data_IF_832692511930
#
_entry.id   IF_832692511930
#
_cell.length_a   1.000
_cell.length_b   1.000
_cell.length_c   1.000
_cell.angle_alpha   90.00
_cell.angle_beta   90.00
_cell.angle_gamma   90.00
#
_symmetry.space_group_name_H-M   'P 1'
#
loop_
_entity.id
_entity.type
_entity.pdbx_description
1 polymer ?
#
# COMPACT_ATOMS: atom_id res chain seq x y z
N UNK A 1 -12.67 17.55 -5.12
CA UNK A 1 -11.05 17.42 -5.56
C UNK A 1 -11.20 18.28 -7.03
N UNK A 2 -10.34 19.36 -6.50
CA UNK A 2 -9.98 20.67 -7.32
C UNK A 2 -9.41 19.79 -9.02
N UNK A 3 -9.74 20.47 -10.39
CA UNK A 3 -9.43 20.22 -11.38
C UNK A 3 -7.93 20.79 -11.66
N UNK A 4 -7.04 19.88 -11.31
CA UNK A 4 -5.47 20.69 -11.81
C UNK A 4 -5.40 20.80 -12.99
N UNK A 5 -5.00 21.83 -13.45
CA UNK A 5 -4.44 21.96 -14.93
C UNK A 5 -3.55 20.81 -15.68
N UNK A 6 -2.90 19.74 -14.75
CA UNK A 6 -2.81 18.16 -15.30
C UNK A 6 -3.07 17.34 -15.80
N UNK A 7 -4.30 17.34 -15.19
CA UNK A 7 -5.20 16.03 -14.96
C UNK A 7 -6.14 16.44 -16.38
N UNK A 8 -6.10 17.68 -17.02
CA UNK A 8 -7.15 18.02 -18.23
C UNK A 8 -6.16 17.76 -19.64
N UNK A 9 -4.86 17.41 -19.00
CA UNK A 9 -4.04 17.64 -20.49
C UNK A 9 -3.82 15.73 -20.22
N UNK A 10 -4.19 15.12 -18.94
CA UNK A 10 -3.47 13.70 -18.98
C UNK A 10 -4.56 13.08 -19.99
N UNK A 11 -4.09 12.26 -21.35
CA UNK A 11 -4.82 11.60 -21.92
C UNK A 11 -5.79 10.39 -21.47
N UNK A 12 -5.24 9.73 -20.04
CA UNK A 12 -5.98 8.73 -19.97
C UNK A 12 -7.15 9.04 -18.93
N UNK A 13 -7.04 10.20 -18.24
CA UNK A 13 -8.02 10.59 -17.76
C UNK A 13 -9.36 11.37 -18.78
N UNK A 14 -8.66 11.74 -19.89
CA UNK A 14 -10.10 11.86 -21.37
C UNK A 14 -10.32 10.35 -21.69
N UNK A 15 -9.73 9.59 -21.71
CA UNK A 15 -10.10 8.47 -22.31
C UNK A 15 -10.85 7.66 -21.47
N UNK A 16 -10.60 7.88 -20.15
CA UNK A 16 -11.78 7.42 -18.65
C UNK A 16 -13.17 7.51 -18.85
N UNK A 17 -13.07 9.63 -19.03
CA UNK A 17 -14.38 9.83 -19.37
C UNK A 17 -15.11 9.08 -20.31
N UNK A 18 -14.40 9.78 -21.61
CA UNK A 18 -15.12 8.67 -22.55
C UNK A 18 -15.20 7.57 -23.32
N UNK A 19 -15.13 6.65 -22.59
CA UNK A 19 -15.14 5.14 -22.24
C UNK A 19 -16.01 5.28 -20.53
N UNK A 20 -16.66 5.79 -19.96
CA UNK A 20 -17.36 5.60 -18.69
C UNK A 20 -16.58 4.74 -17.64
N UNK A 21 -15.28 5.24 -17.46
CA UNK A 21 -14.79 4.82 -16.68
C UNK A 21 -15.01 5.59 -15.15
N UNK A 22 -14.78 5.14 -14.24
CA UNK A 22 -15.35 5.85 -12.41
C UNK A 22 -13.66 6.90 -12.81
N UNK A 23 -12.78 5.85 -12.99
CA UNK A 23 -11.11 6.17 -12.72
C UNK A 23 -10.16 6.12 -13.66
N UNK A 24 -9.15 7.04 -14.05
CA UNK A 24 -8.02 6.68 -15.18
C UNK A 24 -7.40 5.68 -14.92
N UNK A 25 -7.39 4.95 -13.17
CA UNK A 25 -6.70 3.62 -12.97
C UNK A 25 -7.31 2.43 -13.60
N UNK A 26 -8.39 2.69 -13.85
CA UNK A 26 -9.00 1.55 -14.88
C UNK A 26 -7.97 0.84 -15.65
N UNK A 27 -7.17 1.61 -16.82
CA UNK A 27 -6.41 1.44 -17.87
C UNK A 27 -5.14 0.81 -17.59
N UNK A 28 -4.78 1.20 -15.77
CA UNK A 28 -3.26 0.46 -15.35
C UNK A 28 -3.58 -1.14 -15.43
N UNK A 29 -5.10 -1.54 -14.43
CA UNK A 29 -5.35 -2.95 -14.62
C UNK A 29 -5.64 -3.22 -16.11
N UNK A 30 -5.84 -2.50 -17.01
CA UNK A 30 -6.47 -2.99 -18.39
C UNK A 30 -4.55 -3.43 -18.94
N UNK A 31 -3.70 -2.41 -19.03
CA UNK A 31 -2.60 -2.45 -19.45
C UNK A 31 -1.70 -3.53 -18.72
N UNK A 32 -1.94 -4.29 -17.45
CA UNK A 32 -1.37 -5.32 -16.75
C UNK A 32 -1.82 -6.75 -17.51
N UNK A 33 -3.56 -6.66 -17.90
CA UNK A 33 -3.90 -7.93 -18.41
C UNK A 33 -3.16 -8.50 -19.32
N UNK A 34 -3.05 -7.25 -20.45
CA UNK A 34 -2.86 -7.12 -21.94
C UNK A 34 -0.78 -7.77 -22.02
N UNK A 35 -0.23 -7.91 -20.92
CA UNK A 35 0.55 -8.35 -20.44
C UNK A 35 0.73 -9.72 -19.69
N UNK A 36 -0.10 -9.72 -18.43
CA UNK A 36 -0.04 -10.68 -18.19
C UNK A 36 -0.79 -11.43 -18.12
N UNK A 37 -2.13 -11.39 -18.96
CA UNK A 37 -3.16 -12.10 -19.07
C UNK A 37 -4.05 -12.51 -17.61
N UNK A 38 -3.83 -11.82 -16.97
CA UNK A 38 -4.56 -12.22 -15.81
C UNK A 38 -5.99 -12.54 -15.45
N UNK A 39 -6.90 -12.32 -16.17
CA UNK A 39 -8.24 -12.50 -16.16
C UNK A 39 -8.62 -14.16 -17.04
N UNK A 40 -7.56 -14.57 -17.77
CA UNK A 40 -7.56 -15.82 -18.57
C UNK A 40 -8.15 -17.00 -17.02
N UNK A 41 -9.68 -17.45 -18.01
CA UNK A 41 -10.29 -18.82 -16.63
C UNK A 41 -11.05 -18.10 -15.49
N UNK A 42 -10.72 -16.82 -15.01
CA UNK A 42 -11.44 -16.10 -13.62
C UNK A 42 -12.64 -16.19 -13.71
N UNK A 43 -13.16 -16.85 -12.68
CA UNK A 43 -14.62 -16.94 -12.43
C UNK A 43 -14.90 -16.27 -10.91
N UNK A 44 -13.56 -15.84 -10.16
CA UNK A 44 -13.79 -15.95 -8.92
C UNK A 44 -12.73 -14.58 -8.67
N UNK A 45 -12.83 -13.44 -8.18
CA UNK A 45 -11.73 -12.29 -7.96
C UNK A 45 -12.53 -11.82 -6.86
N UNK A 46 -11.02 -11.05 -6.31
CA UNK A 46 -11.39 -10.00 -4.89
C UNK A 46 -10.38 -8.61 -5.33
N UNK A 47 -11.21 -7.60 -5.13
CA UNK A 47 -10.67 -6.36 -5.47
C UNK A 47 -10.71 -5.86 -4.11
N UNK A 48 -9.70 -5.23 -3.31
CA UNK A 48 -8.89 -4.75 -2.41
C UNK A 48 -9.03 -3.28 -1.85
N UNK A 49 -9.34 -2.56 -1.18
CA UNK A 49 -8.97 -1.21 -1.19
C UNK A 49 -9.71 -1.03 -2.43
N UNK A 50 -11.14 -1.23 -3.04
CA UNK A 50 -11.62 -0.98 -4.71
C UNK A 50 -11.67 0.47 -4.32
N UNK A 51 -12.10 0.85 -3.73
CA UNK A 51 -12.80 2.54 -4.11
C UNK A 51 -11.68 3.71 -4.77
N UNK A 52 -12.36 4.06 -5.46
CA UNK A 52 -14.51 4.55 -6.29
C UNK A 52 -14.75 3.54 -7.41
N UNK A 53 -13.66 2.41 -7.29
CA UNK A 53 -14.32 1.28 -7.81
C UNK A 53 -14.06 1.24 -9.75
N UNK A 54 -13.21 1.66 -9.80
CA UNK A 54 -12.13 1.80 -11.24
C UNK A 54 -11.98 0.17 -11.32
N UNK A 55 -11.13 -0.35 -10.72
CA UNK A 55 -10.60 -1.65 -11.05
C UNK A 55 -11.89 -2.68 -10.80
N UNK A 56 -12.89 -2.48 -9.95
CA UNK A 56 -13.72 -3.06 -10.18
C UNK A 56 -14.58 -3.50 -11.36
N UNK A 57 -14.81 -2.17 -11.69
CA UNK A 57 -15.80 -2.08 -12.87
C UNK A 57 -15.32 -2.74 -14.01
N UNK A 58 -13.59 -2.74 -14.01
CA UNK A 58 -12.55 -3.52 -15.40
C UNK A 58 -12.99 -5.26 -14.85
N UNK A 59 -13.60 -5.41 -13.79
CA UNK A 59 -13.73 -6.74 -13.35
C UNK A 59 -14.86 -6.72 -13.27
N UNK A 60 -16.02 -5.96 -13.63
CA UNK A 60 -17.67 -6.61 -14.00
C UNK A 60 -17.53 -6.30 -15.11
N UNK A 61 -17.03 -5.70 -16.39
CA UNK A 61 -16.29 -5.78 -17.67
C UNK A 61 -16.12 -6.71 -18.27
N UNK A 62 -15.09 -7.41 -17.55
CA UNK A 62 -14.29 -8.34 -18.09
C UNK A 62 -14.59 -9.73 -17.57
N UNK A 63 -15.17 -10.23 -16.40
CA UNK A 63 -15.70 -11.43 -15.93
C UNK A 63 -16.62 -11.80 -15.74
N UNK A 64 -17.97 -10.34 -15.61
CA UNK A 64 -19.42 -10.56 -15.53
C UNK A 64 -20.24 -10.46 -16.78
N UNK A 65 -20.02 -9.16 -17.13
CA UNK A 65 -21.23 -8.57 -18.51
C UNK A 65 -20.19 -9.11 -19.74
N UNK A 66 -19.36 -9.96 -20.05
CA UNK A 66 -18.43 -10.46 -21.09
C UNK A 66 -19.24 -11.70 -21.96
N UNK A 67 -19.42 -12.35 -20.51
CA UNK A 67 -20.01 -14.10 -20.34
C UNK A 67 -21.48 -13.93 -20.72
N UNK A 68 -21.97 -15.18 -21.38
CA UNK A 68 -23.18 -15.05 -21.46
C UNK A 68 -24.02 -15.13 -20.14
N UNK A 69 -25.40 -15.52 -19.78
CA UNK A 69 -26.36 -14.72 -19.05
C UNK A 69 -26.15 -15.88 -18.14
N UNK A 70 -25.91 -17.10 -18.97
CA UNK A 70 -25.76 -18.40 -17.87
C UNK A 70 -24.57 -18.90 -17.18
N UNK A 71 -24.07 -18.28 -17.72
CA UNK A 71 -22.30 -18.72 -17.37
C UNK A 71 -22.34 -17.32 -15.94
N UNK A 72 -23.28 -16.42 -15.89
CA UNK A 72 -22.78 -14.96 -14.56
C UNK A 72 -22.89 -15.80 -13.42
N UNK A 73 -23.47 -16.65 -13.08
CA UNK A 73 -23.99 -17.76 -12.29
C UNK A 73 -22.78 -17.92 -11.18
N UNK A 74 -21.43 -18.49 -11.97
CA UNK A 74 -20.55 -18.99 -11.59
C UNK A 74 -19.33 -17.82 -11.22
N UNK A 75 -19.98 -16.25 -11.83
CA UNK A 75 -19.25 -15.56 -11.52
C UNK A 75 -18.88 -14.96 -9.59
N UNK A 76 -18.44 -14.42 -9.12
CA UNK A 76 -18.46 -14.28 -8.00
C UNK A 76 -16.63 -13.29 -7.85
N UNK A 77 -16.94 -11.43 -7.79
CA UNK A 77 -16.43 -11.01 -7.76
C UNK A 77 -16.76 -10.03 -6.24
N UNK A 78 -15.62 -9.63 -5.35
CA UNK A 78 -15.91 -9.78 -4.03
C UNK A 78 -14.78 -7.99 -3.75
N UNK A 79 -15.79 -6.76 -3.54
CA UNK A 79 -15.19 -5.41 -3.67
C UNK A 79 -14.91 -4.79 -2.20
N UNK A 80 -14.19 -4.82 -1.50
CA UNK A 80 -13.66 -4.31 -0.34
C UNK A 80 -13.01 -3.05 -0.08
N UNK A 81 -13.58 -2.04 0.36
CA UNK A 81 -13.00 -0.59 0.84
C UNK A 81 -13.58 -0.41 2.27
N UNK A 82 -13.31 0.81 2.69
CA UNK A 82 -12.98 1.32 3.64
C UNK A 82 -14.53 2.65 3.31
N UNK A 83 -14.63 2.92 2.15
CA UNK A 83 -15.63 3.79 1.35
C UNK A 83 -16.90 2.77 1.04
N UNK A 84 -17.97 3.45 0.91
CA UNK A 84 -18.59 2.89 0.07
C UNK A 84 -18.57 3.23 -1.03
N UNK A 85 -19.09 2.46 -1.76
CA UNK A 85 -18.87 2.35 -3.73
C UNK A 85 -20.23 2.34 -4.53
N UNK A 86 -20.61 3.50 -5.62
CA UNK A 86 -21.52 2.85 -6.18
C UNK A 86 -21.62 1.27 -6.72
N UNK A 87 -23.34 1.19 -6.43
CA UNK A 87 -23.30 -0.31 -7.26
C UNK A 87 -22.80 -0.64 -8.80
N UNK A 88 -22.28 -1.60 -8.74
CA UNK A 88 -21.96 -2.70 -10.13
C UNK A 88 -21.99 -3.97 -10.28
N UNK A 89 -22.67 -3.64 -11.85
CA UNK A 89 -22.92 -5.30 -11.79
C UNK A 89 -22.34 -6.44 -11.92
N UNK A 90 -22.62 -7.63 -11.26
CA UNK A 90 -22.03 -8.55 -10.48
C UNK A 90 -20.95 -8.34 -9.58
N UNK A 91 -21.08 -7.27 -8.74
CA UNK A 91 -20.09 -7.16 -7.72
C UNK A 91 -20.33 -7.11 -6.69
N UNK A 92 -20.11 -8.11 -5.91
CA UNK A 92 -20.98 -8.30 -3.95
C UNK A 92 -19.30 -6.91 -3.60
N UNK A 93 -19.97 -5.64 -2.85
CA UNK A 93 -19.47 -4.64 -2.28
C UNK A 93 -18.96 -4.89 -0.56
N UNK A 94 -18.52 -5.20 -0.12
CA UNK A 94 -17.94 -5.02 1.42
C UNK A 94 -17.65 -4.10 1.97
N UNK A 95 -17.88 -3.09 3.09
CA UNK A 95 -17.61 -2.43 3.63
C UNK A 95 -16.67 -2.71 4.75
N UNK A 96 -15.69 -2.88 4.42
CA UNK A 96 -14.68 -3.35 5.53
C UNK A 96 -12.90 -2.74 5.86
N UNK A 97 -12.14 -2.97 6.47
CA UNK A 97 -10.92 -2.40 6.98
C UNK A 97 -10.00 -3.70 6.19
N UNK A 98 -8.99 -3.85 5.32
CA UNK A 98 -8.40 -5.09 4.91
C UNK A 98 -7.00 -5.34 6.33
N UNK A 99 -6.98 -4.60 7.12
CA UNK A 99 -6.05 -5.35 8.35
C UNK A 99 -6.87 -5.95 9.34
N UNK A 100 -8.28 -5.75 9.14
CA UNK A 100 -9.51 -6.83 10.05
C UNK A 100 -9.53 -7.69 9.81
N UNK A 101 -9.17 -8.71 10.61
CA UNK A 101 -9.69 -10.27 11.31
C UNK A 101 -11.10 -10.25 10.42
N UNK A 102 -11.68 -9.42 10.96
CA UNK A 102 -13.52 -9.80 10.54
C UNK A 102 -13.84 -9.58 9.08
N UNK A 103 -12.61 -8.57 8.39
CA UNK A 103 -12.87 -8.92 6.62
C UNK A 103 -12.59 -9.18 5.79
N UNK A 104 -11.47 -10.43 6.49
CA UNK A 104 -11.16 -11.46 5.57
C UNK A 104 -11.87 -13.09 6.14
N UNK A 105 -12.31 -12.72 7.26
CA UNK A 105 -13.66 -13.65 7.36
C UNK A 105 -15.23 -13.66 6.43
N UNK A 106 -15.43 -12.30 6.67
CA UNK A 106 -16.42 -11.95 5.37
C UNK A 106 -15.93 -12.39 3.97
N UNK A 107 -15.18 -11.51 3.78
CA UNK A 107 -14.62 -12.38 2.00
C UNK A 107 -14.77 -13.77 2.18
N UNK A 108 -14.07 -14.94 2.78
CA UNK A 108 -14.38 -16.13 2.90
C UNK A 108 -15.72 -16.41 2.71
N UNK A 109 -16.64 -16.44 4.04
CA UNK A 109 -17.77 -16.31 4.22
C UNK A 109 -18.76 -16.56 2.33
N UNK A 110 -18.19 -15.69 1.57
CA UNK A 110 -18.79 -14.82 0.52
C UNK A 110 -18.27 -16.20 -0.62
N UNK A 111 -17.63 -16.71 -0.63
CA UNK A 111 -16.77 -18.03 -1.58
C UNK A 111 -17.53 -19.46 -1.01
N UNK A 112 -17.58 -19.12 0.25
CA UNK A 112 -17.76 -20.74 1.13
C UNK A 112 -16.96 -21.78 1.10
N UNK A 113 -17.22 -22.51 1.97
CA UNK A 113 -15.65 -23.08 2.59
C UNK A 113 -14.75 -24.06 1.58
N UNK A 114 -15.22 -24.10 0.77
CA UNK A 114 -14.33 -24.93 -0.38
C UNK A 114 -14.04 -24.07 -1.86
N UNK A 115 -14.56 -22.97 -1.90
CA UNK A 115 -14.14 -21.61 -3.00
C UNK A 115 -13.38 -20.70 -2.71
N UNK A 116 -12.51 -20.98 -3.38
CA UNK A 116 -11.33 -19.46 -3.77
C UNK A 116 -11.18 -18.56 -4.78
N UNK A 117 -10.67 -17.51 -4.66
CA UNK A 117 -10.22 -16.76 -5.44
C UNK A 117 -9.26 -16.96 -6.44
N UNK A 118 -9.55 -16.88 -7.81
CA UNK A 118 -8.07 -17.08 -8.78
C UNK A 118 -7.49 -15.72 -8.47
N UNK A 119 -8.54 -14.79 -8.35
CA UNK A 119 -7.40 -13.71 -8.82
C UNK A 119 -7.72 -12.61 -7.52
N UNK A 120 -6.20 -12.14 -6.98
CA UNK A 120 -6.56 -10.48 -6.08
C UNK A 120 -6.01 -9.68 -6.43
N UNK A 121 -6.55 -8.42 -6.25
CA UNK A 121 -6.12 -7.47 -6.93
C UNK A 121 -6.59 -6.35 -5.75
N UNK A 122 -5.26 -5.43 -5.99
CA UNK A 122 -4.93 -4.57 -5.05
C UNK A 122 -4.44 -2.91 -5.27
N UNK A 123 -5.45 -1.57 -5.62
CA UNK A 123 -5.06 -0.69 -5.92
C UNK A 123 -4.60 0.26 -4.67
N UNK A 124 -4.70 -0.57 -3.51
CA UNK A 124 -4.77 0.78 -2.18
C UNK A 124 -3.49 1.70 -1.99
N UNK A 125 -3.54 2.61 -1.83
CA UNK A 125 -2.64 3.79 -1.76
C UNK A 125 -3.12 4.65 -0.17
N UNK A 126 -2.11 4.98 0.78
CA UNK A 126 -2.30 5.45 1.91
C UNK A 126 -2.63 7.02 0.94
N UNK A 127 -3.09 8.01 1.91
CA UNK A 127 -3.23 9.89 1.72
C UNK A 127 -1.94 9.80 1.42
N UNK A 128 -1.54 10.67 -0.09
CA UNK A 128 -0.27 10.60 0.25
C UNK A 128 0.02 12.43 0.87
N UNK A 129 1.19 12.18 1.79
CA UNK A 129 1.33 13.36 2.22
C UNK A 129 2.46 14.43 1.72
N UNK A 130 3.34 13.14 0.79
CA UNK A 130 3.89 14.42 0.17
C UNK A 130 5.79 13.91 1.01
N UNK A 131 5.54 13.01 2.02
CA UNK A 131 6.66 13.09 2.62
C UNK A 131 7.02 11.31 2.19
N UNK A 132 7.68 11.09 1.20
CA UNK A 132 8.11 10.21 0.71
C UNK A 132 8.50 8.98 1.56
N UNK A 133 9.24 8.17 2.55
CA UNK A 133 9.67 7.71 3.53
C UNK A 133 8.23 6.89 4.27
N UNK A 134 7.27 8.43 4.02
CA UNK A 134 6.11 8.08 5.41
C UNK A 134 4.97 7.16 4.29
N UNK A 135 5.07 8.30 3.12
CA UNK A 135 3.80 7.29 2.03
C UNK A 135 4.68 5.88 1.26
N UNK A 136 5.70 5.88 1.50
CA UNK A 136 6.48 4.13 1.15
C UNK A 136 6.44 3.34 2.48
N UNK A 137 6.46 4.19 3.79
CA UNK A 137 5.96 2.84 4.95
C UNK A 137 4.50 2.16 5.12
N UNK A 138 3.51 3.66 4.45
CA UNK A 138 2.61 2.81 5.11
C UNK A 138 1.88 2.17 3.72
N UNK A 139 2.57 2.22 2.51
CA UNK A 139 1.96 1.97 1.30
C UNK A 139 2.64 0.15 1.91
N UNK A 140 3.65 0.05 2.59
CA UNK A 140 4.44 -1.20 2.67
C UNK A 140 3.05 -2.29 3.53
N UNK A 141 2.81 -1.44 4.45
CA UNK A 141 2.06 -2.14 5.55
C UNK A 141 0.73 -2.33 4.53
N UNK A 142 -0.15 -1.65 3.89
CA UNK A 142 -1.02 -1.95 3.05
C UNK A 142 -1.21 -3.18 2.14
N UNK A 143 0.19 -3.20 1.33
CA UNK A 143 0.23 -4.29 0.57
C UNK A 143 0.46 -6.02 1.75
N UNK A 144 1.51 -5.71 2.82
CA UNK A 144 1.46 -6.90 3.80
C UNK A 144 -0.12 -7.70 4.23
N UNK A 145 -0.81 -6.43 4.55
CA UNK A 145 -2.17 -6.68 4.89
C UNK A 145 -3.20 -7.10 3.42
N UNK A 146 -2.97 -6.82 2.20
CA UNK A 146 -3.29 -7.37 1.09
C UNK A 146 -2.60 -8.22 1.28
N UNK A 147 -1.48 -8.97 0.83
CA UNK A 147 -0.82 -10.27 1.22
C UNK A 147 -1.51 -11.13 1.81
N UNK A 148 -1.31 -10.85 3.19
CA UNK A 148 -2.08 -11.59 4.53
C UNK A 148 -3.64 -12.00 4.15
N UNK A 149 -4.42 -11.22 3.62
CA UNK A 149 -5.96 -12.03 3.37
C UNK A 149 -5.81 -12.52 1.88
N UNK A 150 -4.85 -12.07 0.86
CA UNK A 150 -4.50 -12.54 -0.14
C UNK A 150 -3.85 -14.81 0.21
N UNK A 151 -3.51 -14.52 1.55
CA UNK A 151 -3.10 -16.31 1.92
C UNK A 151 -4.17 -17.06 2.14
N UNK A 152 -5.19 -16.56 2.56
CA UNK A 152 -6.32 -17.29 3.19
C UNK A 152 -7.66 -17.03 2.05
N UNK A 153 -7.36 -16.28 0.96
CA UNK A 153 -8.41 -16.52 -0.11
C UNK A 153 -8.41 -16.89 -1.77
N UNK A 154 -6.73 -16.92 -1.57
CA UNK A 154 -6.02 -17.08 -2.93
C UNK A 154 -6.44 -18.82 -3.19
N UNK A 155 -6.67 -19.53 -4.07
CA UNK A 155 -6.53 -20.91 -4.96
C UNK A 155 -4.58 -20.67 -5.20
N UNK A 156 -4.46 -22.46 -4.96
CA UNK A 156 -3.12 -22.61 -5.75
C UNK A 156 -3.16 -22.06 -7.19
N UNK A 157 -2.06 -21.45 -7.57
CA UNK A 157 -1.64 -21.62 -8.92
C UNK A 157 -2.55 -20.04 -9.18
N UNK A 158 -3.43 -19.27 -8.23
CA UNK A 158 -3.76 -18.15 -8.70
C UNK A 158 -2.81 -16.76 -8.84
N UNK A 159 -3.65 -16.13 -9.42
CA UNK A 159 -2.91 -14.28 -9.61
C UNK A 159 -2.98 -13.17 -8.37
N UNK A 160 -2.04 -12.67 -8.35
CA UNK A 160 -2.10 -11.62 -7.06
C UNK A 160 -1.57 -10.19 -7.98
N UNK A 161 -2.13 -9.33 -7.65
CA UNK A 161 -1.52 -7.86 -8.28
C UNK A 161 -1.90 -7.20 -7.29
N UNK A 162 -0.85 -6.34 -6.89
CA UNK A 162 -0.95 -5.14 -5.85
C UNK A 162 0.02 -4.22 -6.15
N UNK A 163 -0.59 -2.85 -5.84
CA UNK A 163 0.26 -1.34 -6.25
C UNK A 163 1.43 -1.56 -4.62
N UNK A 164 2.51 -1.02 -5.88
CA UNK A 164 4.11 -0.44 -4.20
C UNK A 164 4.29 0.24 -4.84
N UNK A 165 5.04 1.37 -3.78
CA UNK A 165 6.15 2.54 -4.25
C UNK A 165 7.35 1.60 -3.92
N UNK A 166 7.97 2.49 -5.26
CA UNK A 166 9.36 2.06 -5.74
C UNK A 166 9.85 2.59 -3.93
N UNK A 167 10.66 2.28 -3.65
CA UNK A 167 11.80 2.75 -2.25
C UNK A 167 12.84 2.26 -1.82
N UNK A 168 13.36 2.03 -0.75
CA UNK A 168 14.52 1.47 -0.14
C UNK A 168 13.91 -0.17 -0.01
N UNK A 169 13.32 -0.46 0.37
CA UNK A 169 12.47 -1.51 0.89
C UNK A 169 12.03 -2.71 0.09
N UNK A 170 11.94 -2.13 -1.62
CA UNK A 170 11.09 -2.83 -2.49
C UNK A 170 11.72 -4.48 -2.83
N UNK A 171 13.25 -4.66 -2.73
CA UNK A 171 13.91 -5.89 -2.49
C UNK A 171 13.37 -6.66 -1.32
N UNK A 172 12.92 -6.14 0.07
CA UNK A 172 12.34 -6.98 0.83
C UNK A 172 11.18 -7.48 0.58
N UNK A 173 10.32 -6.76 -0.18
CA UNK A 173 8.82 -6.89 0.14
C UNK A 173 8.82 -7.71 -1.13
N UNK A 174 9.77 -7.49 -2.38
CA UNK A 174 9.77 -8.68 -3.74
C UNK A 174 10.35 -10.42 -2.72
N UNK A 175 11.20 -9.71 -1.85
CA UNK A 175 11.57 -11.55 -1.50
C UNK A 175 10.45 -12.10 -0.28
N UNK A 176 9.59 -11.74 0.10
CA UNK A 176 8.53 -12.19 0.91
C UNK A 176 7.72 -12.51 -0.28
N UNK A 177 7.15 -11.77 -1.15
CA UNK A 177 6.39 -12.72 -1.94
C UNK A 177 6.84 -13.58 -2.89
N UNK A 178 8.47 -13.75 -2.98
CA UNK A 178 8.74 -15.11 -3.83
C UNK A 178 8.78 -16.00 -2.40
N UNK A 179 8.14 -15.96 -1.19
CA UNK A 179 7.87 -17.52 -0.76
C UNK A 179 6.68 -18.30 -1.24
N UNK A 180 5.69 -17.20 -1.63
CA UNK A 180 4.64 -17.89 -1.70
C UNK A 180 3.84 -17.78 -3.35
N UNK A 181 4.55 -17.05 -4.37
CA UNK A 181 4.74 -17.09 -5.74
C UNK A 181 6.01 -17.27 -6.38
N UNK A 182 5.86 -18.28 -7.61
CA UNK A 182 6.52 -19.06 -8.24
C UNK A 182 7.50 -17.81 -9.23
N UNK A 183 6.45 -17.04 -9.87
CA UNK A 183 6.65 -15.66 -11.11
C UNK A 183 6.39 -14.41 -9.99
N UNK A 184 7.44 -13.03 -9.42
CA UNK A 184 7.25 -11.84 -9.18
C UNK A 184 7.35 -11.45 -9.99
N UNK A 185 6.71 -10.50 -10.79
CA UNK A 185 7.55 -9.24 -11.14
C UNK A 185 6.85 -7.91 -11.64
N UNK A 186 7.93 -6.70 -11.51
CA UNK A 186 7.46 -5.51 -11.16
C UNK A 186 7.35 -4.68 -12.13
N UNK A 187 5.90 -4.54 -12.46
CA UNK A 187 5.43 -3.96 -13.79
C UNK A 187 5.07 -2.56 -13.77
N UNK A 188 5.30 -1.29 -14.75
CA UNK A 188 5.02 -0.09 -14.66
C UNK A 188 3.78 0.39 -16.16
N UNK A 189 2.39 0.01 -16.03
CA UNK A 189 1.89 0.32 -17.04
C UNK A 189 2.03 1.77 -17.74
N UNK A 190 1.86 2.14 -18.86
CA UNK A 190 1.93 3.30 -19.53
C UNK A 190 0.97 4.06 -19.02
N UNK A 191 -0.48 4.05 -18.74
CA UNK A 191 -1.44 4.95 -17.81
C UNK A 191 -0.95 5.23 -16.76
N UNK A 192 0.47 4.20 -15.77
CA UNK A 192 0.90 5.39 -14.91
C UNK A 192 2.48 6.67 -15.06
N UNK A 193 1.94 7.48 -14.45
CA UNK A 193 3.07 8.20 -14.56
C UNK A 193 4.32 8.49 -14.28
N UNK A 194 5.23 8.56 -15.66
CA UNK A 194 6.49 8.32 -15.54
C UNK A 194 7.27 9.02 -14.14
N UNK A 195 6.84 10.30 -13.70
CA UNK A 195 7.16 11.21 -12.64
C UNK A 195 6.62 10.26 -11.22
N UNK A 196 5.66 9.51 -11.13
CA UNK A 196 5.40 8.72 -9.95
C UNK A 196 6.37 7.42 -9.31
N UNK A 197 6.30 7.45 -8.11
CA UNK A 197 6.94 6.14 -7.76
C UNK A 197 6.19 4.52 -7.94
N UNK A 198 5.11 4.83 -8.19
CA UNK A 198 4.09 3.77 -8.50
C UNK A 198 4.37 3.08 -9.50
N UNK A 199 4.13 1.63 -8.90
CA UNK A 199 4.20 0.69 -9.52
C UNK A 199 3.76 -0.93 -9.16
N UNK A 200 3.48 -2.33 -10.02
CA UNK A 200 2.46 -3.14 -9.38
C UNK A 200 3.66 -4.36 -9.35
N UNK A 201 3.36 -5.21 -8.12
CA UNK A 201 3.66 -6.57 -7.85
C UNK A 201 2.77 -7.07 -9.14
N UNK A 202 3.17 -7.87 -9.64
CA UNK A 202 2.54 -8.92 -10.48
C UNK A 202 2.79 -10.43 -10.32
N UNK A 203 1.99 -11.14 -9.33
CA UNK A 203 3.11 -12.45 -8.62
C UNK A 203 1.52 -13.52 -9.30
N UNK A 204 2.34 -14.43 -10.09
CA UNK A 204 1.18 -15.32 -10.60
C UNK A 204 2.15 -16.90 -9.80
N UNK A 205 1.20 -17.50 -9.82
CA UNK A 205 1.26 -19.20 -9.63
C UNK A 205 1.50 -19.19 -8.10
N UNK A 206 0.82 -18.95 -7.32
CA UNK A 206 0.31 -18.82 -5.78
C UNK A 206 0.88 -20.34 -5.37
N UNK A 207 1.76 -20.28 -4.59
CA UNK A 207 2.40 -21.63 -4.11
C UNK A 207 2.81 -21.49 -2.79
N UNK A 208 2.32 -21.42 -1.70
CA UNK A 208 2.85 -21.32 -0.21
C UNK A 208 3.64 -22.61 0.26
N UNK A 209 4.57 -22.31 0.52
CA UNK A 209 5.84 -23.40 1.33
C UNK A 209 4.71 -24.83 2.11
N UNK A 210 5.15 -25.85 1.97
CA UNK A 210 4.29 -27.11 2.44
C UNK A 210 4.86 -26.71 4.23
N UNK A 211 3.47 -27.24 4.66
CA UNK A 211 2.81 -26.90 6.03
C UNK A 211 2.62 -25.25 6.43
N UNK A 212 2.70 -24.62 5.68
CA UNK A 212 2.44 -22.95 5.61
C UNK A 212 0.76 -22.96 6.00
N UNK A 213 0.33 -22.44 7.08
CA UNK A 213 -0.94 -22.22 7.74
C UNK A 213 -1.47 -20.56 7.58
N UNK A 214 -2.22 -19.83 7.04
CA UNK A 214 -2.33 -18.59 6.35
C UNK A 214 -3.22 -18.13 8.36
N UNK A 215 -2.11 -17.04 8.59
CA UNK A 215 -2.60 -16.13 9.79
C UNK A 215 -2.43 -14.87 9.87
N UNK A 216 -4.13 -14.61 10.20
CA UNK A 216 -4.27 -12.97 10.22
C UNK A 216 -3.11 -11.95 10.96
N UNK A 217 -2.22 -11.44 11.11
CA UNK A 217 -1.52 -10.97 11.85
C UNK A 217 -1.96 -9.20 11.84
N UNK A 218 -2.50 -8.78 12.90
CA UNK A 218 -2.69 -7.14 12.94
C UNK A 218 -1.58 -6.59 13.28
N UNK A 219 -0.02 -6.39 12.52
CA UNK A 219 0.99 -5.69 12.88
C UNK A 219 0.75 -4.04 14.15
N UNK A 220 -0.60 -3.97 14.07
CA UNK A 220 -0.76 -2.65 14.58
C UNK A 220 -1.58 -2.95 16.07
N UNK A 221 -2.18 -4.12 16.14
CA UNK A 221 -2.68 -4.27 17.58
C UNK A 221 -3.07 -5.70 17.98
N UNK A 222 -1.79 -6.36 17.84
CA UNK A 222 -0.94 -8.00 18.20
C UNK A 222 -0.10 -7.71 18.84
N UNK A 223 -0.45 -8.32 20.26
CA UNK A 223 0.85 -8.29 20.99
C UNK A 223 2.08 -8.71 20.52
N UNK A 224 2.93 -8.02 20.64
CA UNK A 224 4.22 -8.87 19.66
C UNK A 224 4.70 -10.36 20.37
N UNK A 225 4.50 -10.58 21.85
CA UNK A 225 4.76 -11.66 22.38
C UNK A 225 3.53 -12.34 21.93
N UNK A 226 2.09 -12.08 21.73
CA UNK A 226 0.73 -12.88 21.25
C UNK A 226 1.82 -13.80 19.70
N UNK A 227 2.31 -12.68 18.81
CA UNK A 227 2.53 -13.06 17.27
C UNK A 227 3.93 -14.33 17.86
N UNK A 228 4.96 -13.78 18.67
CA UNK A 228 5.88 -15.07 18.68
C UNK A 228 5.54 -16.19 19.29
N UNK A 229 4.46 -16.31 20.17
CA UNK A 229 3.80 -17.83 20.36
C UNK A 229 2.96 -18.41 19.93
N UNK A 230 2.27 -17.73 18.45
CA UNK A 230 1.64 -18.06 17.64
C UNK A 230 2.05 -18.81 16.40
N UNK A 231 3.35 -18.61 16.52
CA UNK A 231 4.19 -19.11 15.42
C UNK A 231 4.72 -20.25 15.41
N UNK A 232 4.03 -21.40 15.89
CA UNK A 232 4.57 -22.60 16.07
C UNK A 232 5.86 -23.36 15.38
N UNK A 233 5.05 -22.86 13.92
CA UNK A 233 5.71 -23.77 13.18
C UNK A 233 7.12 -22.76 12.12
N UNK A 234 8.30 -23.56 12.06
CA UNK A 234 9.09 -22.78 11.26
C UNK A 234 8.91 -22.07 9.94
N UNK A 235 7.68 -22.55 9.44
CA UNK A 235 7.67 -22.33 8.18
C UNK A 235 6.48 -20.75 8.17
N UNK A 236 5.86 -20.59 9.00
CA UNK A 236 4.80 -19.38 9.57
C UNK A 236 5.90 -18.26 9.53
N UNK A 237 6.87 -18.49 10.16
CA UNK A 237 8.30 -17.62 10.20
C UNK A 237 8.62 -16.89 8.85
N UNK A 238 8.32 -17.95 7.48
CA UNK A 238 8.38 -16.87 6.28
C UNK A 238 8.03 -15.66 6.18
N UNK A 239 7.03 -15.15 6.76
CA UNK A 239 6.48 -13.86 6.86
C UNK A 239 7.06 -13.11 7.87
N UNK A 240 8.00 -12.08 7.44
CA UNK A 240 8.75 -11.93 8.48
C UNK A 240 7.64 -10.32 9.21
N UNK A 241 6.94 -10.16 10.11
CA UNK A 241 6.48 -9.19 10.94
C UNK A 241 6.56 -7.98 11.00
N UNK A 242 6.09 -7.21 10.46
CA UNK A 242 6.09 -5.74 10.88
C UNK A 242 5.46 -4.97 11.79
N UNK A 243 6.46 -4.71 13.50
CA UNK A 243 5.74 -4.58 14.75
C UNK A 243 6.04 -3.24 15.30
N UNK A 244 5.15 -2.59 15.78
CA UNK A 244 5.26 -1.43 16.06
C UNK A 244 5.70 -1.34 17.26
N UNK A 245 6.63 -0.80 18.04
CA UNK A 245 7.24 -1.13 19.51
C UNK A 245 6.50 0.41 20.15
N UNK A 246 5.64 0.14 21.47
CA UNK A 246 5.53 1.27 21.89
C UNK A 246 3.59 1.19 21.84
N UNK A 247 2.75 1.87 22.68
CA UNK A 247 1.67 2.79 22.80
C UNK A 247 1.41 3.41 21.30
N UNK A 248 0.34 3.59 20.31
CA UNK A 248 0.40 4.47 19.30
C UNK A 248 -0.76 4.98 19.87
N UNK A 249 -1.59 5.01 20.63
CA UNK A 249 -2.48 6.01 21.12
C UNK A 249 -1.90 6.96 22.44
N UNK A 250 -0.66 6.78 22.30
CA UNK A 250 0.15 8.23 23.26
C UNK A 250 1.04 9.15 22.11
N UNK A 251 2.14 9.86 22.54
CA UNK A 251 2.34 10.69 21.96
C UNK A 251 3.55 10.15 20.89
N UNK A 252 3.24 10.64 19.43
CA UNK A 252 4.02 9.91 18.22
C UNK A 252 4.89 11.41 18.21
N UNK A 253 6.29 10.89 17.92
CA UNK A 253 7.38 12.17 17.54
C UNK A 253 6.68 13.04 16.17
N UNK A 254 5.78 12.59 15.31
CA UNK A 254 5.55 13.62 14.50
C UNK A 254 4.48 15.12 14.50
N UNK A 255 4.19 14.63 15.60
CA UNK A 255 3.12 15.80 15.98
C UNK A 255 4.06 17.18 17.27
N UNK A 256 3.30 18.23 17.04
CA UNK A 256 3.74 19.34 18.20
C UNK A 256 3.21 19.09 19.10
N UNK A 257 3.37 18.90 20.36
CA UNK A 257 2.74 18.90 21.53
C UNK A 257 2.55 20.32 22.56
N UNK A 258 1.99 20.60 23.65
CA UNK A 258 2.26 21.67 24.42
C UNK A 258 3.82 21.01 25.54
N UNK A 259 4.33 21.84 25.44
CA UNK A 259 5.78 21.88 26.63
C UNK A 259 5.06 21.56 27.90
N UNK A 260 3.72 21.88 28.46
CA UNK A 260 3.09 21.29 29.30
C UNK A 260 2.40 20.32 29.17
N UNK A 261 2.72 19.07 29.07
CA UNK A 261 2.23 17.77 28.66
C UNK A 261 1.59 16.89 29.85
N UNK A 262 1.80 17.49 31.27
CA UNK A 262 1.19 17.09 32.24
C UNK A 262 0.24 18.71 32.88
N UNK A 263 -1.13 18.59 32.83
CA UNK A 263 -1.68 19.59 33.45
C UNK A 263 -1.04 20.31 34.89
N UNK A 264 -1.06 19.28 35.84
CA UNK A 264 -0.58 18.97 37.07
C UNK A 264 1.09 19.83 37.05
N UNK A 265 1.93 19.85 36.23
CA UNK A 265 3.18 20.16 36.26
C UNK A 265 3.63 21.20 35.36
N UNK A 266 4.38 22.12 36.00
CA UNK A 266 4.96 23.13 35.10
C UNK A 266 6.43 22.91 34.30
N UNK A 267 6.54 22.99 33.16
CA UNK A 267 7.30 23.01 32.60
C UNK A 267 8.75 22.90 32.80
N UNK A 268 9.66 22.50 32.94
CA UNK A 268 10.84 22.45 33.72
C UNK A 268 12.10 22.40 32.61
N UNK A 269 12.99 23.25 32.00
CA UNK A 269 13.77 22.86 31.28
C UNK A 269 14.82 22.35 31.81
N UNK A 270 15.80 21.10 31.60
CA UNK A 270 17.04 20.52 31.80
C UNK A 270 17.55 20.38 30.55
N UNK A 271 18.96 20.83 30.56
CA UNK A 271 20.05 20.47 29.82
C UNK A 271 20.28 19.60 29.28
N UNK A 272 20.89 19.02 28.33
CA UNK A 272 20.72 17.51 27.54
C UNK A 272 22.49 17.04 29.02
N UNK A 273 21.65 15.88 28.75
CA UNK A 273 23.27 15.11 30.32
C UNK A 273 24.35 15.42 29.20
N UNK A 274 24.59 14.85 27.83
CA UNK A 274 25.44 14.84 27.09
C UNK A 274 25.15 15.75 25.74
N UNK A 275 26.04 17.33 25.34
CA UNK A 275 26.18 17.71 24.30
C UNK A 275 26.41 16.79 23.29
N UNK A 276 25.87 17.31 22.19
CA UNK A 276 26.22 16.60 20.91
C UNK A 276 28.24 16.82 20.78
N UNK A 277 28.53 16.24 20.28
CA UNK A 277 30.06 16.18 19.69
C UNK A 277 29.98 17.22 18.28
N UNK A 278 30.62 18.36 18.76
CA UNK A 278 31.18 19.36 17.29
C UNK A 278 31.86 18.75 16.25
N UNK A 279 30.62 18.60 15.44
CA UNK A 279 31.38 17.68 14.03
C UNK A 279 31.85 19.09 13.46
N UNK A 280 33.07 18.83 12.26
CA UNK A 280 33.69 19.14 11.19
C UNK A 280 33.48 20.72 11.14
N UNK A 281 31.68 21.01 10.35
CA UNK A 281 30.95 21.81 9.99
C UNK A 281 30.02 22.26 11.18
N UNK A 282 30.63 22.33 12.19
CA UNK A 282 30.01 23.06 13.34
C UNK A 282 30.05 24.58 12.68
N UNK A 283 31.27 25.27 13.10
CA UNK A 283 31.39 26.45 12.29
C UNK A 283 30.48 27.00 11.49
N UNK A 284 30.69 26.05 10.24
CA UNK A 284 29.79 26.51 9.27
C UNK A 284 28.50 26.60 9.32
N UNK A 285 27.53 25.85 10.29
CA UNK A 285 26.28 26.00 10.49
C UNK A 285 25.72 27.20 11.71
N UNK A 286 26.56 27.33 12.72
CA UNK A 286 26.58 28.46 13.54
C UNK A 286 26.85 29.65 12.66
N UNK A 287 27.47 29.91 11.83
CA UNK A 287 27.84 30.69 10.45
C UNK A 287 26.69 31.34 9.41
N UNK A 288 26.04 29.81 9.54
CA UNK A 288 24.29 30.04 8.77
C UNK A 288 23.52 30.09 9.65
N UNK A 289 23.85 29.86 10.69
CA UNK A 289 22.15 30.88 11.99
C UNK A 289 22.60 32.07 11.71
N UNK A 290 23.53 32.91 12.01
CA UNK A 290 24.08 33.80 12.25
C UNK A 290 24.31 34.70 10.97
N UNK A 291 23.67 34.23 9.31
CA UNK A 291 23.88 35.38 8.48
C UNK A 291 22.29 34.96 7.91
N UNK A 292 21.50 36.28 8.28
CA UNK A 292 20.35 36.75 7.82
C UNK A 292 20.27 35.84 6.32
N UNK A 293 19.55 34.90 5.55
CA UNK A 293 19.49 34.93 4.37
C UNK A 293 18.19 35.15 4.00
N UNK A 294 18.69 37.05 3.96
CA UNK A 294 17.40 37.60 3.11
C UNK A 294 17.82 37.38 1.50
N UNK A 295 17.33 36.85 0.90
CA UNK A 295 17.11 36.55 -0.50
C UNK A 295 18.47 36.42 -1.30
N UNK A 296 18.84 35.12 -1.53
CA UNK A 296 19.48 34.48 -2.70
C UNK A 296 20.96 34.92 -2.76
N UNK A 297 21.93 35.69 -2.36
CA UNK A 297 23.31 36.09 -2.53
C UNK A 297 24.09 35.75 -1.29
N UNK A 298 24.61 34.99 -1.65
CA UNK A 298 25.98 35.05 -0.87
C UNK A 298 27.34 35.55 -1.17
N UNK A 299 27.35 36.76 -0.39
CA UNK A 299 28.75 37.42 -0.43
C UNK A 299 29.86 36.80 0.08
N UNK A 300 30.49 36.08 -0.64
CA UNK A 300 32.47 35.68 0.03
C UNK A 300 32.72 37.02 -0.44
N UNK A 301 33.02 37.52 1.06
CA UNK A 301 33.95 38.64 1.15
C UNK A 301 35.25 37.44 0.82
N UNK A 302 36.21 37.71 0.24
CA UNK A 302 37.59 36.97 0.11
C UNK A 302 38.37 38.11 0.92
N UNK A 303 39.39 37.18 2.11
CA UNK A 303 40.02 37.82 3.03
C UNK A 303 41.10 37.82 2.21
N UNK A 304 41.60 39.50 2.11
CA UNK A 304 43.03 39.82 1.47
C UNK A 304 43.58 39.68 2.59
N UNK A 305 44.60 38.52 2.42
CA UNK A 305 46.12 38.56 3.17
C UNK A 305 46.61 39.64 2.51
N UNK A 306 47.03 40.52 3.54
CA UNK A 306 48.09 41.40 3.23
C UNK A 306 50.03 41.33 3.24
N UNK A 307 50.47 41.21 2.88
CA UNK A 307 51.99 40.70 3.26
C UNK A 307 52.71 41.13 4.46
#
# INVERSE_FOLDING_TARGET
MGKTSKDKRDIYYRLAKEEGWRARSAFKLIHIDEVFHIFDGVTRAVDLCAAPGSWSQVLSKRLYESRDPKDREEVKIIAVDLQSMGPLPGIIQLQGDITKLSTAEAIIGHFGEQQKAQLVICDGAPDVTGLHDIDEYIQSQLLLAALNITTHVLTLGGTFVAKIFRGKDTSLLYSQLRIFFERVTIAKPPSSRNSSIEAFVVCQDYRPPEGYIPQLINPMLDDVRQIACQTDSPVNRAIVPFLVCGDLREFDSDMSYSLNIDPEKDYEYRDVVQKPLAPAYSEVLERMKTTSLKHGSIKVEADKKKD
#
